data_IF_412819245087
#
_entry.id   IF_412819245087
#
_cell.length_a   1.000
_cell.length_b   1.000
_cell.length_c   1.000
_cell.angle_alpha   90.00
_cell.angle_beta   90.00
_cell.angle_gamma   90.00
#
_symmetry.space_group_name_H-M   'P 1'
#
loop_
_entity.id
_entity.type
_entity.pdbx_description
1 polymer ?
#
# COMPACT_ATOMS: atom_id res chain seq x y z
N UNK A 1 -11.86 16.57 12.43
CA UNK A 1 -10.79 15.95 13.22
C UNK A 1 -11.17 14.09 13.10
N UNK A 2 -10.01 13.45 12.58
CA UNK A 2 -10.21 12.04 12.64
C UNK A 2 -10.31 11.66 14.07
N UNK A 3 -11.56 10.52 14.41
CA UNK A 3 -11.52 9.99 15.42
C UNK A 3 -11.54 8.44 15.58
N UNK A 4 -11.32 7.94 17.05
CA UNK A 4 -11.54 6.30 16.86
C UNK A 4 -12.63 5.47 16.87
N UNK A 5 -13.97 6.54 17.10
CA UNK A 5 -15.17 6.12 16.67
C UNK A 5 -15.29 5.66 14.75
N UNK A 6 -14.11 6.50 14.27
CA UNK A 6 -14.32 6.49 12.84
C UNK A 6 -13.59 5.04 12.09
N UNK A 7 -13.33 4.68 12.76
CA UNK A 7 -12.79 2.87 12.41
C UNK A 7 -12.95 1.84 13.41
N UNK A 8 -14.04 1.83 13.88
CA UNK A 8 -14.69 0.79 14.62
C UNK A 8 -15.73 -0.01 13.93
N UNK A 9 -14.87 -0.99 13.16
CA UNK A 9 -16.10 -2.46 12.06
C UNK A 9 -16.08 -3.01 12.97
N UNK A 10 -16.77 -3.80 13.91
CA UNK A 10 -16.21 -4.90 14.17
C UNK A 10 -16.15 -5.85 13.17
N UNK A 11 -14.77 -6.68 12.87
CA UNK A 11 -14.53 -7.75 11.84
C UNK A 11 -14.93 -9.04 12.53
N UNK A 12 -14.85 -10.55 11.72
CA UNK A 12 -15.40 -11.76 11.82
C UNK A 12 -14.04 -12.31 11.23
N UNK A 13 -13.66 -13.40 11.57
CA UNK A 13 -12.92 -14.47 11.05
C UNK A 13 -11.51 -13.72 10.17
N UNK A 14 -10.48 -13.39 10.62
CA UNK A 14 -9.08 -12.54 9.76
C UNK A 14 -8.90 -11.19 10.43
N UNK A 15 -9.49 -11.01 11.01
CA UNK A 15 -9.03 -9.48 11.65
C UNK A 15 -10.23 -8.97 12.69
N UNK A 16 -10.26 -8.12 13.79
CA UNK A 16 -10.93 -7.43 14.71
C UNK A 16 -11.59 -6.32 14.24
N UNK A 17 -11.49 -5.65 13.08
CA UNK A 17 -12.01 -4.70 12.17
C UNK A 17 -11.94 -4.90 10.60
N UNK A 18 -12.87 -4.66 10.03
CA UNK A 18 -13.54 -4.90 8.63
C UNK A 18 -12.44 -3.80 8.09
N UNK A 19 -12.28 -2.37 8.67
CA UNK A 19 -11.61 -1.73 8.40
C UNK A 19 -12.10 -0.74 6.33
N UNK A 20 -13.21 -1.27 6.14
CA UNK A 20 -14.22 -0.48 5.66
C UNK A 20 -14.29 1.30 6.07
N UNK A 21 -14.58 1.34 7.03
CA UNK A 21 -14.60 2.79 7.61
C UNK A 21 -13.18 3.61 7.61
N UNK A 22 -11.99 2.70 8.18
CA UNK A 22 -10.63 3.03 7.45
C UNK A 22 -10.65 3.79 5.97
N UNK A 23 -10.82 2.35 4.93
CA UNK A 23 -10.73 2.88 3.57
C UNK A 23 -11.81 4.27 3.42
N UNK A 24 -12.37 4.54 3.76
CA UNK A 24 -13.86 5.85 3.88
C UNK A 24 -12.93 6.72 4.33
N UNK A 25 -12.13 6.53 5.55
CA UNK A 25 -11.71 7.96 6.25
C UNK A 25 -10.48 8.07 4.73
N UNK A 26 -9.74 7.03 4.24
CA UNK A 26 -8.57 7.40 3.38
C UNK A 26 -9.17 7.62 2.76
N UNK A 27 -10.21 6.94 1.71
CA UNK A 27 -11.12 8.13 0.57
C UNK A 27 -10.92 9.50 0.77
N UNK A 28 -12.29 10.01 1.94
CA UNK A 28 -12.28 11.25 2.15
C UNK A 28 -10.92 12.21 2.20
N UNK A 29 -9.72 11.74 2.60
CA UNK A 29 -8.66 12.39 3.24
C UNK A 29 -7.66 12.65 1.65
N UNK A 30 -7.54 11.20 0.88
CA UNK A 30 -7.13 11.29 -0.34
C UNK A 30 -7.62 12.25 -1.33
N UNK A 31 -8.85 12.15 -1.36
CA UNK A 31 -9.75 13.10 -2.55
C UNK A 31 -10.32 11.65 -3.49
N UNK A 32 -10.11 10.82 -3.07
CA UNK A 32 -10.48 9.38 -4.06
C UNK A 32 -9.52 9.62 -5.57
N UNK A 33 -9.46 8.63 -6.18
CA UNK A 33 -8.88 8.85 -7.59
C UNK A 33 -8.01 7.73 -7.50
N UNK A 34 -7.63 7.66 -8.79
CA UNK A 34 -6.24 6.45 -8.66
C UNK A 34 -4.78 6.64 -8.94
N UNK A 35 -3.85 5.88 -9.48
CA UNK A 35 -2.27 6.34 -9.01
C UNK A 35 -1.99 7.46 -9.80
N UNK A 36 -3.26 7.34 -11.33
CA UNK A 36 -2.85 8.34 -12.17
C UNK A 36 -2.84 9.59 -12.17
N UNK A 37 -4.24 9.69 -11.13
CA UNK A 37 -4.89 10.90 -10.72
C UNK A 37 -3.43 11.66 -9.65
N UNK A 38 -2.51 11.51 -9.49
CA UNK A 38 -1.43 11.88 -8.65
C UNK A 38 -0.50 12.71 -9.65
N UNK A 39 -0.22 13.83 -9.15
CA UNK A 39 0.89 14.85 -9.66
C UNK A 39 2.39 14.38 -9.12
N UNK A 40 2.71 13.33 -8.07
CA UNK A 40 4.08 12.31 -8.09
C UNK A 40 3.32 10.95 -8.46
N UNK A 41 4.28 10.53 -9.17
CA UNK A 41 4.03 9.03 -9.08
C UNK A 41 4.36 8.23 -7.86
N UNK A 42 3.47 7.61 -7.53
CA UNK A 42 3.85 6.18 -6.49
C UNK A 42 3.33 4.82 -6.48
N UNK A 43 3.40 4.61 -6.05
CA UNK A 43 3.70 3.13 -5.37
C UNK A 43 3.48 3.11 -4.02
N UNK A 44 2.76 1.99 -3.72
CA UNK A 44 3.03 1.10 -2.61
C UNK A 44 2.54 -0.72 -2.53
N UNK A 45 3.62 -0.78 -1.16
CA UNK A 45 3.93 -2.45 -1.18
C UNK A 45 2.57 -3.14 -0.11
N UNK A 46 1.87 -3.77 -0.27
CA UNK A 46 1.39 -5.08 -0.19
C UNK A 46 1.42 -6.80 0.36
N UNK A 47 1.42 -7.54 0.91
CA UNK A 47 1.79 -8.66 1.19
C UNK A 47 0.56 -9.55 0.93
N UNK A 48 0.61 -10.58 -0.25
CA UNK A 48 -0.25 -11.10 -0.93
C UNK A 48 0.00 -12.20 -0.26
N UNK A 49 -1.53 -12.77 0.88
CA UNK A 49 -1.28 -13.75 1.05
C UNK A 49 -1.49 -15.18 0.33
N UNK A 50 -1.90 -15.36 -0.79
CA UNK A 50 -2.23 -16.61 -1.38
C UNK A 50 -0.99 -16.76 -2.51
N UNK A 51 -0.18 -15.74 -2.70
CA UNK A 51 1.75 -15.83 -3.27
C UNK A 51 2.42 -15.91 -2.21
N UNK A 52 2.01 -15.57 -1.57
CA UNK A 52 3.34 -15.07 -0.27
C UNK A 52 4.43 -14.36 -0.31
N UNK A 53 4.10 -13.80 -0.76
CA UNK A 53 4.94 -12.14 -1.36
C UNK A 53 4.50 -10.90 -1.33
N UNK A 54 5.60 -9.80 -1.30
CA UNK A 54 5.15 -8.74 -1.30
C UNK A 54 4.59 -8.65 -3.03
N UNK A 55 3.44 -7.28 -2.89
CA UNK A 55 3.53 -6.78 -4.48
C UNK A 55 3.45 -5.73 -4.29
N UNK A 56 4.03 -4.71 -4.87
CA UNK A 56 3.75 -3.20 -4.81
C UNK A 56 2.51 -2.88 -5.91
N UNK A 57 1.75 -1.80 -5.69
CA UNK A 57 0.18 -1.50 -6.16
C UNK A 57 0.61 0.05 -6.87
N UNK A 58 0.33 0.72 -7.83
CA UNK A 58 0.56 1.93 -8.36
C UNK A 58 0.05 2.00 -9.87
N UNK A 59 0.44 3.23 -10.57
CA UNK A 59 -0.33 2.81 -11.86
C UNK A 59 -0.66 1.77 -12.79
N UNK A 60 -1.24 1.77 -13.40
CA UNK A 60 -1.68 0.71 -14.24
C UNK A 60 -2.75 -0.67 -13.50
N UNK A 61 -2.54 -0.33 -12.18
CA UNK A 61 -3.41 -1.36 -11.30
C UNK A 61 -4.96 -1.35 -11.42
N UNK A 62 -5.39 -0.32 -12.02
CA UNK A 62 -6.88 -0.32 -11.70
C UNK A 62 -7.34 -0.29 -10.25
N UNK A 63 -6.65 0.35 -9.53
CA UNK A 63 -6.86 0.47 -7.90
C UNK A 63 -6.98 1.90 -7.17
N UNK A 64 -7.80 2.13 -6.34
CA UNK A 64 -7.71 3.54 -5.94
C UNK A 64 -6.86 4.17 -5.20
N UNK A 65 -6.35 4.74 -4.74
CA UNK A 65 -5.67 4.86 -4.22
C UNK A 65 -5.83 4.67 -2.38
N UNK A 66 -6.55 5.22 -1.73
CA UNK A 66 -7.56 4.74 -0.57
C UNK A 66 -7.56 3.18 -0.82
N UNK A 67 -7.86 2.47 -1.59
CA UNK A 67 -7.71 1.27 -1.46
C UNK A 67 -6.04 0.42 -1.24
N UNK A 68 -5.71 0.73 -2.12
CA UNK A 68 -4.28 0.76 -1.78
C UNK A 68 -3.25 0.67 -0.95
N UNK A 69 -3.43 2.08 -0.70
CA UNK A 69 -3.14 2.49 0.75
C UNK A 69 -3.55 1.39 2.24
N UNK A 70 -5.05 1.37 2.01
CA UNK A 70 -6.15 0.26 3.00
C UNK A 70 -5.64 -0.83 3.14
N UNK A 71 -5.09 -1.69 1.95
CA UNK A 71 -4.16 -2.20 1.94
C UNK A 71 -2.79 -2.85 2.52
N UNK A 72 -1.99 -1.62 1.94
CA UNK A 72 -0.78 -1.28 2.25
C UNK A 72 -0.63 -1.10 3.85
N UNK A 73 -1.48 -0.70 4.77
CA UNK A 73 -1.65 -0.39 6.56
C UNK A 73 -2.74 -1.65 6.82
N UNK A 74 -2.66 -2.77 6.16
CA UNK A 74 -3.81 -3.80 6.87
C UNK A 74 -2.87 -4.63 7.62
N UNK A 75 -2.80 -3.92 8.89
CA UNK A 75 -2.46 -4.43 10.73
C UNK A 75 -2.57 -6.18 10.12
N UNK A 76 -2.15 -7.04 10.36
CA UNK A 76 -2.20 -8.52 10.57
C UNK A 76 -2.60 -8.51 12.10
N UNK A 77 -4.54 -9.23 11.89
CA UNK A 77 -5.33 -9.45 12.67
C UNK A 77 -5.87 -8.25 13.65
N UNK A 78 -5.22 -7.26 13.44
CA UNK A 78 -6.53 -5.56 13.81
C UNK A 78 -7.40 -5.92 12.53
N UNK A 79 -7.04 -5.72 11.23
CA UNK A 79 -7.66 -5.41 9.93
C UNK A 79 -7.74 -7.26 9.18
N UNK A 80 -8.85 -6.91 8.74
CA UNK A 80 -9.43 -7.42 7.81
C UNK A 80 -8.53 -7.40 6.22
N UNK A 81 -8.12 -9.03 5.90
CA UNK A 81 -7.15 -8.94 4.94
C UNK A 81 -8.30 -8.46 3.47
N UNK A 82 -7.59 -7.44 2.76
CA UNK A 82 -7.91 -7.07 1.37
C UNK A 82 -8.14 -7.64 0.68
N UNK A 83 -9.40 -8.05 0.05
CA UNK A 83 -10.15 -8.55 -1.21
C UNK A 83 -9.63 -7.96 -2.31
N UNK A 84 -8.40 -8.32 -3.24
CA UNK A 84 -7.87 -7.33 -4.37
C UNK A 84 -7.90 -7.38 -5.40
N UNK A 85 -8.47 -6.91 -6.88
CA UNK A 85 -7.94 -7.39 -7.62
C UNK A 85 -7.24 -6.11 -8.68
N UNK A 86 -6.69 -6.50 -9.59
CA UNK A 86 -5.91 -5.58 -10.30
C UNK A 86 -6.83 -5.52 -11.67
N UNK A 87 -6.49 -4.58 -12.76
CA UNK A 87 -7.22 -4.21 -13.96
C UNK A 87 -7.46 -6.18 -14.89
N UNK A 88 -8.11 -6.63 -15.15
CA UNK A 88 -8.37 -7.11 -16.15
C UNK A 88 -9.12 -8.80 -15.63
N UNK A 89 -9.06 -10.14 -15.73
CA UNK A 89 -9.84 -11.37 -15.45
C UNK A 89 -8.70 -12.29 -14.72
N UNK A 90 -8.04 -11.64 -14.08
CA UNK A 90 -6.78 -12.02 -12.83
C UNK A 90 -6.90 -12.45 -11.61
N UNK A 91 -6.45 -13.54 -10.87
CA UNK A 91 -6.98 -13.93 -10.06
C UNK A 91 -7.42 -13.10 -8.08
N UNK A 92 -8.10 -13.14 -7.82
CA UNK A 92 -8.62 -12.27 -6.55
C UNK A 92 -7.58 -12.61 -5.44
N UNK A 93 -6.44 -11.01 -5.10
CA UNK A 93 -5.45 -10.75 -4.02
C UNK A 93 -6.12 -10.63 -2.80
N UNK A 94 -5.40 -11.69 -1.66
CA UNK A 94 -5.99 -11.18 -0.60
C UNK A 94 -4.75 -10.63 0.36
N UNK A 95 -4.37 -9.14 0.16
CA UNK A 95 -3.61 -8.62 0.61
C UNK A 95 -3.57 -8.02 1.98
N UNK A 96 -2.09 -8.04 3.10
CA UNK A 96 -1.96 -7.38 4.22
C UNK A 96 -1.03 -6.13 4.07
N UNK A 97 -0.47 -5.83 5.40
CA UNK A 97 0.33 -4.87 5.26
C UNK A 97 1.79 -5.03 4.72
N UNK A 98 1.94 -4.15 4.02
CA UNK A 98 3.43 -4.68 3.13
C UNK A 98 4.76 -5.06 4.27
N UNK A 99 4.78 -4.23 5.06
CA UNK A 99 5.64 -4.16 6.26
C UNK A 99 6.14 -6.09 6.86
N UNK A 100 5.12 -6.60 6.39
CA UNK A 100 5.54 -8.05 6.59
C UNK A 100 6.64 -8.68 5.83
N UNK A 101 6.87 -8.20 4.48
CA UNK A 101 7.84 -8.94 4.22
C UNK A 101 8.60 -7.73 3.00
N UNK A 102 8.67 -5.92 3.35
CA UNK A 102 9.13 -5.20 2.62
C UNK A 102 9.22 -3.98 3.81
N UNK A 103 10.30 -3.95 4.85
CA UNK A 103 10.28 -3.23 5.80
C UNK A 103 10.58 -2.25 5.83
N UNK A 104 11.87 -1.69 4.48
CA UNK A 104 12.12 -0.64 4.42
C UNK A 104 11.15 0.20 3.20
N UNK A 105 9.66 -0.59 3.04
CA UNK A 105 9.11 0.18 2.34
C UNK A 105 9.77 0.70 0.59
N UNK A 106 10.56 -0.34 0.26
CA UNK A 106 11.84 -0.50 -1.39
C UNK A 106 10.95 -0.89 -2.00
N UNK A 107 10.12 -2.44 -1.74
CA UNK A 107 9.75 -2.92 -3.25
C UNK A 107 9.17 -2.25 -4.18
N UNK A 108 8.37 -0.69 -4.07
CA UNK A 108 7.92 -0.35 -4.49
C UNK A 108 8.43 0.75 -5.42
N UNK A 109 10.17 0.77 -5.66
CA UNK A 109 10.90 1.64 -6.26
C UNK A 109 10.70 1.49 -7.79
N UNK A 110 10.50 -0.04 -7.60
CA UNK A 110 10.71 -0.53 -9.45
C UNK A 110 9.37 -0.56 -10.21
N UNK A 111 8.68 0.00 -9.75
CA UNK A 111 7.04 0.95 -10.52
C UNK A 111 7.60 1.96 -11.17
N UNK A 112 8.25 3.08 -10.03
CA UNK A 112 8.29 4.41 -10.29
C UNK A 112 9.32 4.66 -11.88
N UNK A 113 9.11 5.82 -12.09
CA UNK A 113 9.55 6.22 -13.74
C UNK A 113 11.30 6.34 -13.13
N UNK A 114 12.52 5.69 -14.57
CA UNK A 114 13.18 5.91 -13.96
C UNK A 114 13.71 7.46 -14.29
N UNK A 115 14.46 7.79 -12.90
CA UNK A 115 15.60 8.94 -12.83
C UNK A 115 16.72 8.80 -13.03
N UNK A 116 17.57 9.61 -14.21
CA UNK A 116 18.90 9.80 -14.41
C UNK A 116 19.56 10.61 -12.40
N UNK A 117 20.28 9.89 -12.02
CA UNK A 117 21.04 10.31 -11.15
C UNK A 117 20.54 10.27 -9.43
N UNK A 118 19.15 9.15 -9.45
CA UNK A 118 18.21 9.13 -8.29
C UNK A 118 19.09 8.27 -7.12
N UNK A 119 18.86 9.42 -6.06
CA UNK A 119 19.08 8.54 -4.69
C UNK A 119 18.09 8.36 -3.44
N UNK A 120 17.80 7.07 -3.49
CA UNK A 120 17.14 6.67 -2.59
C UNK A 120 17.24 7.06 -0.90
N UNK A 121 16.12 7.93 -0.69
CA UNK A 121 16.12 8.38 0.67
C UNK A 121 14.90 7.51 1.68
N UNK A 122 15.13 7.32 2.16
CA UNK A 122 14.26 6.43 3.71
C UNK A 122 13.94 7.32 4.46
N UNK A 123 12.71 7.77 4.53
CA UNK A 123 11.99 8.46 5.80
C UNK A 123 11.35 7.01 6.77
N UNK A 124 11.77 7.26 7.66
CA UNK A 124 11.17 6.31 8.83
C UNK A 124 10.74 6.98 10.16
N UNK A 125 9.76 6.93 10.71
CA UNK A 125 9.12 7.48 12.09
C UNK A 125 9.81 8.82 12.16
N UNK A 126 10.06 9.83 11.17
CA UNK A 126 10.57 11.49 11.00
C UNK A 126 11.57 10.66 11.30
N UNK A 127 12.94 10.70 10.89
CA UNK A 127 13.81 10.37 10.53
C UNK A 127 14.98 9.87 8.94
N UNK A 128 15.11 10.99 8.47
CA UNK A 128 15.99 10.58 7.02
C UNK A 128 17.24 9.99 6.84
N UNK A 129 17.03 8.78 6.17
CA UNK A 129 18.62 8.35 5.87
C UNK A 129 18.49 7.80 4.41
N UNK A 130 19.54 8.51 3.84
CA UNK A 130 19.98 8.92 2.65
C UNK A 130 20.98 7.27 1.90
N UNK A 131 20.77 6.59 1.55
CA UNK A 131 22.05 5.51 0.92
C UNK A 131 22.17 6.24 -0.41
N UNK A 132 23.43 5.93 -1.27
CA UNK A 132 23.73 5.83 -2.46
C UNK A 132 22.71 4.52 -2.93
N UNK A 133 22.02 4.65 -4.37
CA UNK A 133 21.51 4.35 -4.71
C UNK A 133 22.45 2.65 -5.24
N UNK A 134 21.83 1.46 -4.50
CA UNK A 134 22.92 0.34 -4.91
C UNK A 134 23.01 0.86 -6.71
N UNK A 135 24.26 0.42 -7.44
CA UNK A 135 24.86 0.60 -8.80
C UNK A 135 23.71 -0.57 -9.43
N UNK A 136 22.75 -0.10 -10.37
CA UNK A 136 21.91 -1.21 -10.99
C UNK A 136 21.97 -2.56 -10.81
N UNK A 137 21.62 -3.72 -10.06
CA UNK A 137 21.14 -4.70 -10.58
C UNK A 137 20.74 -4.52 -11.79
N UNK A 138 21.70 -4.65 -12.92
CA UNK A 138 21.75 -5.06 -14.04
C UNK A 138 21.05 -6.53 -14.60
#
# INVERSE_FOLDING_TARGET
>A
AVTRADFLDPGALGGLLRGSLFEAVLESVLGGGTFEDLVLPCAVTAFDLRRMRNVALGEGDGTSVARAVRASASFPLLFAPVAHRRFGDGPREWLLDGGIGDQDGTGGVARLPPVKGRRLVRVANGRVRGAPTPAVLE
#
